data_IF_704454629517
#
_entry.id   IF_704454629517
#
_cell.length_a   1.000
_cell.length_b   1.000
_cell.length_c   1.000
_cell.angle_alpha   90.00
_cell.angle_beta   90.00
_cell.angle_gamma   90.00
#
_symmetry.space_group_name_H-M   'P 1'
#
loop_
_entity.id
_entity.type
_entity.pdbx_description
1 polymer ?
#
# COMPACT_ATOMS: atom_id res chain seq x y z
N UNK A 1 14.38 1.72 -6.51
CA UNK A 1 13.83 2.87 -6.02
C UNK A 1 12.31 2.45 -5.21
N UNK A 2 12.39 3.01 -3.67
CA UNK A 2 11.28 2.92 -2.62
C UNK A 2 10.69 4.32 -2.71
N UNK A 3 9.13 4.31 -2.96
CA UNK A 3 7.81 5.20 -2.14
C UNK A 3 7.48 4.88 -0.96
N UNK A 4 8.07 5.14 0.18
CA UNK A 4 6.95 5.01 1.41
C UNK A 4 6.15 5.97 1.74
N UNK A 5 4.75 5.26 1.76
CA UNK A 5 3.61 6.12 2.08
C UNK A 5 2.39 5.82 3.38
N UNK A 6 2.35 6.04 4.27
CA UNK A 6 2.33 6.41 5.56
C UNK A 6 0.46 6.02 5.16
N UNK A 7 -0.23 4.61 6.03
CA UNK A 7 -1.60 4.16 5.95
C UNK A 7 -2.69 4.96 5.83
N UNK A 8 -2.24 5.96 7.17
CA UNK A 8 -3.14 7.00 7.69
C UNK A 8 -3.11 8.11 6.38
N UNK A 9 -2.33 8.51 5.80
CA UNK A 9 -2.92 9.20 4.70
C UNK A 9 -3.72 8.86 3.63
N UNK A 10 -3.32 7.51 3.17
CA UNK A 10 -4.27 6.54 2.54
C UNK A 10 -5.59 6.42 2.60
N UNK A 11 -6.00 5.85 4.00
CA UNK A 11 -7.33 5.03 4.19
C UNK A 11 -7.53 5.28 5.79
N UNK A 12 -8.99 5.15 6.04
CA UNK A 12 -9.01 5.14 7.30
C UNK A 12 -8.51 4.07 8.30
N UNK A 13 -8.78 4.09 9.68
CA UNK A 13 -8.61 2.66 10.50
C UNK A 13 -9.32 1.38 9.44
N UNK A 14 -8.55 0.22 9.59
CA UNK A 14 -9.27 -0.73 9.26
C UNK A 14 -10.10 -0.78 8.08
N UNK A 15 -9.57 0.09 6.79
CA UNK A 15 -10.69 0.23 6.17
C UNK A 15 -9.36 0.30 4.66
N UNK A 16 -9.87 -0.27 3.87
CA UNK A 16 -9.33 -0.67 2.43
C UNK A 16 -9.43 0.32 1.45
N UNK A 17 -10.49 1.55 1.53
CA UNK A 17 -10.87 2.67 0.42
C UNK A 17 -10.08 3.52 0.77
N UNK A 18 -9.47 4.22 -0.44
CA UNK A 18 -8.91 5.14 -0.70
C UNK A 18 -9.39 6.42 0.42
N UNK A 19 -8.71 7.43 0.59
CA UNK A 19 -8.95 8.68 0.88
C UNK A 19 -8.91 9.72 -0.33
N UNK A 20 -10.42 10.00 -0.98
CA UNK A 20 -10.20 11.35 -1.72
C UNK A 20 -9.20 11.69 -2.18
N UNK A 21 -8.35 12.57 -0.57
CA UNK A 21 -7.56 13.61 -1.31
C UNK A 21 -6.35 13.24 -1.47
N UNK A 22 -5.91 11.69 -1.43
CA UNK A 22 -4.76 11.17 -2.13
C UNK A 22 -4.59 10.23 -3.43
N UNK A 23 -5.94 11.04 -3.95
CA UNK A 23 -6.15 10.09 -5.41
C UNK A 23 -5.53 10.81 -6.16
N UNK A 24 -5.37 11.97 -6.60
CA UNK A 24 -4.43 12.96 -6.82
C UNK A 24 -3.19 12.40 -7.23
N UNK A 25 -2.30 12.50 -5.96
CA UNK A 25 -1.20 12.30 -5.83
C UNK A 25 -0.85 10.87 -6.58
N UNK A 26 -1.83 10.03 -6.19
CA UNK A 26 -1.17 8.57 -6.72
C UNK A 26 -1.61 8.66 -8.29
N UNK A 27 -2.21 8.90 -9.00
CA UNK A 27 -2.75 9.73 -10.49
C UNK A 27 -1.35 10.02 -11.01
N UNK A 28 -0.91 11.35 -10.09
CA UNK A 28 0.16 11.84 -10.46
C UNK A 28 2.22 10.90 -10.44
N UNK A 29 1.75 10.55 -9.42
CA UNK A 29 2.85 9.24 -9.33
C UNK A 29 2.67 8.29 -10.52
N UNK A 30 1.45 7.98 -10.79
CA UNK A 30 1.39 6.72 -11.76
C UNK A 30 1.77 7.41 -12.98
N UNK A 31 1.62 8.36 -13.46
CA UNK A 31 2.10 9.32 -14.37
C UNK A 31 3.60 9.27 -15.07
N UNK A 32 4.31 9.74 -13.34
CA UNK A 32 5.63 9.67 -13.27
C UNK A 32 6.44 8.49 -13.72
N UNK A 33 5.25 7.28 -13.74
CA UNK A 33 5.88 5.68 -13.71
C UNK A 33 5.37 5.59 -15.27
N UNK A 34 4.85 5.91 -15.83
CA UNK A 34 4.53 5.50 -17.44
C UNK A 34 5.87 5.68 -18.11
N UNK A 35 6.67 6.75 -17.64
CA UNK A 35 8.06 6.85 -18.23
C UNK A 35 9.03 5.71 -18.25
N UNK A 36 8.68 4.91 -17.42
CA UNK A 36 9.87 3.58 -16.66
C UNK A 36 9.71 2.62 -17.10
N UNK A 37 11.01 1.50 -17.23
CA UNK A 37 10.27 0.55 -17.49
C UNK A 37 10.42 -0.49 -15.91
N UNK A 38 9.90 -1.71 -16.32
CA UNK A 38 10.00 -2.55 -15.51
C UNK A 38 8.80 -2.84 -14.42
N UNK A 39 9.18 -3.68 -13.25
CA UNK A 39 8.12 -4.40 -12.66
C UNK A 39 7.59 -2.76 -11.65
N UNK A 40 6.63 -3.14 -11.32
CA UNK A 40 6.06 -1.63 -10.22
C UNK A 40 5.63 -3.12 -9.18
N UNK A 41 6.14 -3.28 -7.53
CA UNK A 41 5.89 -3.68 -6.77
C UNK A 41 5.16 -3.19 -5.43
N UNK A 42 4.16 -3.15 -4.97
CA UNK A 42 3.20 -2.40 -4.13
C UNK A 42 2.38 -3.34 -3.21
N UNK A 43 3.42 -3.24 -1.98
CA UNK A 43 3.10 -4.00 -0.94
C UNK A 43 2.92 -3.33 0.62
N UNK A 44 1.85 -3.71 1.18
CA UNK A 44 0.85 -3.54 2.14
C UNK A 44 1.73 -4.21 3.41
N UNK A 45 1.93 -3.06 4.31
CA UNK A 45 2.03 -3.50 5.15
C UNK A 45 1.36 -2.78 6.74
N UNK A 46 1.30 -3.68 7.78
CA UNK A 46 0.37 -3.33 8.87
C UNK A 46 1.31 -3.52 10.11
N UNK A 47 1.47 -3.06 11.45
CA UNK A 47 1.48 -3.21 12.64
C UNK A 47 0.83 -4.33 13.28
N UNK A 48 1.49 -4.99 14.37
CA UNK A 48 0.81 -6.28 15.04
C UNK A 48 -0.59 -6.29 16.12
N UNK A 49 -1.11 -4.82 15.64
CA UNK A 49 -1.79 -4.66 16.59
C UNK A 49 -3.39 -5.83 15.43
N UNK A 50 -4.05 -6.72 16.63
CA UNK A 50 -5.13 -7.52 15.52
C UNK A 50 -6.20 -6.49 14.88
N UNK A 51 -6.60 -8.07 14.04
CA UNK A 51 -7.81 -7.09 12.94
C UNK A 51 -8.30 -8.72 12.47
N UNK A 52 -9.51 -8.63 13.08
CA UNK A 52 -10.37 -10.09 12.85
C UNK A 52 -11.90 -9.17 12.26
N UNK A 53 -12.85 -8.89 11.71
CA UNK A 53 -13.86 -8.72 10.88
C UNK A 53 -13.93 -9.00 9.76
N UNK A 54 -15.17 -8.98 9.66
CA UNK A 54 -16.26 -10.10 8.52
C UNK A 54 -15.78 -9.67 7.02
N UNK A 55 -15.19 -8.52 7.17
CA UNK A 55 -14.53 -8.16 5.63
C UNK A 55 -13.24 -8.37 5.77
N UNK A 56 -12.33 -8.55 7.13
CA UNK A 56 -10.72 -8.60 6.77
C UNK A 56 -10.77 -9.53 7.74
N UNK A 57 -10.23 -10.77 7.50
CA UNK A 57 -10.57 -11.44 8.94
C UNK A 57 -9.21 -11.54 9.71
N UNK A 58 -7.91 -10.92 8.82
CA UNK A 58 -6.29 -11.06 8.95
C UNK A 58 -5.68 -9.85 8.70
N UNK A 59 -4.31 -9.47 9.47
CA UNK A 59 -3.72 -7.88 9.18
C UNK A 59 -3.07 -8.44 7.57
N UNK A 60 -2.77 -9.95 6.94
CA UNK A 60 -2.56 -10.79 5.99
C UNK A 60 -3.86 -9.74 4.87
N UNK A 61 -5.08 -10.27 5.03
CA UNK A 61 -6.14 -9.30 4.04
C UNK A 61 -6.21 -8.06 4.12
N UNK A 62 -6.32 -7.57 5.24
CA UNK A 62 -6.15 -5.67 5.04
C UNK A 62 -5.22 -5.40 4.38
N UNK A 63 -3.81 -6.01 4.57
CA UNK A 63 -2.76 -5.63 3.83
C UNK A 63 -2.54 -5.57 2.31
N UNK A 64 -3.40 -6.85 2.05
CA UNK A 64 -3.37 -7.37 0.28
C UNK A 64 -4.40 -6.21 -0.05
N UNK A 65 -5.79 -6.09 0.45
CA UNK A 65 -6.92 -5.06 0.16
C UNK A 65 -6.06 -4.00 0.17
N UNK A 66 -5.59 -3.20 1.06
CA UNK A 66 -4.80 -1.92 0.49
C UNK A 66 -3.77 -1.81 -0.65
N UNK A 67 -3.21 -3.04 -0.69
CA UNK A 67 -2.08 -2.62 -1.66
C UNK A 67 -2.72 -2.66 -2.96
N UNK A 68 -3.96 -3.61 -3.35
CA UNK A 68 -4.84 -4.03 -4.47
C UNK A 68 -5.59 -2.38 -4.91
N UNK A 69 -5.97 -1.57 -4.21
CA UNK A 69 -6.75 -0.75 -3.82
C UNK A 69 -5.38 0.37 -4.99
N UNK A 70 -4.08 0.55 -4.01
CA UNK A 70 -3.25 1.39 -4.81
C UNK A 70 -2.94 1.61 -6.24
N UNK A 71 -2.94 -0.27 -6.47
CA UNK A 71 -2.82 -0.53 -7.27
C UNK A 71 -3.71 0.02 -8.53
N UNK A 72 -4.91 -0.53 -8.29
CA UNK A 72 -6.17 0.10 -9.27
C UNK A 72 -6.14 1.29 -9.38
N UNK A 73 -6.00 2.38 -8.36
CA UNK A 73 -5.86 3.82 -8.77
C UNK A 73 -4.77 4.37 -9.56
N UNK A 74 -3.82 3.32 -9.61
CA UNK A 74 -2.71 3.63 -10.10
C UNK A 74 -3.01 2.99 -11.30
N UNK A 75 -3.13 1.93 -11.97
CA UNK A 75 -3.57 1.29 -13.17
C UNK A 75 -5.25 2.29 -14.49
N UNK A 76 -5.86 3.14 -13.64
CA UNK A 76 -6.40 3.82 -14.34
C UNK A 76 -6.53 5.13 -14.73
N UNK A 77 -6.38 5.39 -16.03
CA UNK A 77 -5.94 6.19 -17.06
C UNK A 77 -4.23 5.70 -17.30
N UNK A 78 -3.71 4.91 -17.17
CA UNK A 78 -2.58 4.84 -17.30
C UNK A 78 -2.03 3.52 -17.85
N UNK A 79 -0.89 3.17 -18.83
CA UNK A 79 -0.71 1.97 -19.32
C UNK A 79 0.00 1.01 -18.14
N UNK A 80 0.00 1.17 -16.79
CA UNK A 80 0.75 0.65 -15.89
C UNK A 80 0.20 -0.93 -15.39
N UNK A 81 -1.12 -1.18 -16.07
CA UNK A 81 -1.52 -2.90 -15.41
C UNK A 81 -1.34 -3.54 -15.31
N UNK A 82 -0.35 -4.05 -16.47
CA UNK A 82 0.60 -5.73 -16.32
C UNK A 82 2.15 -5.17 -15.63
N UNK A 83 2.40 -3.92 -15.11
CA UNK A 83 3.60 -4.11 -14.73
C UNK A 83 3.33 -3.79 -13.02
N UNK A 84 2.36 -3.47 -12.55
CA UNK A 84 1.88 -3.84 -11.14
C UNK A 84 1.67 -4.50 -10.23
N UNK A 85 1.69 -5.27 -9.77
CA UNK A 85 1.78 -6.40 -8.45
C UNK A 85 1.61 -5.96 -7.13
N UNK A 86 0.58 -6.12 -6.73
CA UNK A 86 0.53 -6.01 -5.28
C UNK A 86 0.19 -7.13 -4.30
N UNK A 87 0.71 -6.67 -3.52
CA UNK A 87 1.20 -7.66 -2.18
C UNK A 87 0.79 -7.62 -0.90
N UNK A 88 0.82 -8.59 -0.16
CA UNK A 88 0.49 -7.93 1.60
C UNK A 88 1.32 -8.46 2.26
N UNK A 89 2.00 -8.14 3.42
CA UNK A 89 3.07 -8.89 4.39
C UNK A 89 1.88 -9.21 5.64
N UNK A 90 1.48 -8.15 6.08
CA UNK A 90 0.58 -8.05 7.36
C UNK A 90 1.55 -7.49 8.27
N UNK A 91 2.08 -7.92 9.20
CA UNK A 91 2.80 -7.43 10.29
C UNK A 91 4.03 -8.20 10.14
N UNK A 92 4.27 -8.94 9.19
CA UNK A 92 5.69 -10.34 9.23
C UNK A 92 7.08 -9.10 9.12
N UNK A 93 6.69 -8.05 8.77
CA UNK A 93 8.12 -6.52 7.98
C UNK A 93 7.75 -5.17 8.71
N UNK A 94 8.42 -5.34 10.28
CA UNK A 94 8.45 -4.21 10.73
C UNK A 94 9.28 -3.30 10.30
N UNK A 95 9.02 -2.22 10.13
CA UNK A 95 10.14 -1.04 10.05
C UNK A 95 11.16 -0.47 11.27
N UNK A 96 10.33 -0.37 12.89
CA UNK A 96 10.30 -0.54 14.16
C UNK A 96 9.85 -1.50 14.53
N UNK A 97 9.92 -1.61 16.60
CA UNK A 97 9.77 -2.97 16.96
C UNK A 97 8.21 -2.52 17.24
N UNK A 98 7.23 -3.03 16.63
CA UNK A 98 5.67 -2.84 17.41
C UNK A 98 5.78 -3.02 18.88
N UNK A 99 6.49 -2.69 20.06
CA UNK A 99 6.66 -2.23 21.15
C UNK A 99 7.17 -0.90 21.37
N UNK A 100 7.38 -0.41 20.20
CA UNK A 100 7.97 0.98 20.47
C UNK A 100 6.51 2.02 20.37
N UNK A 101 6.80 3.05 20.60
CA UNK A 101 5.96 3.85 20.29
C UNK A 101 5.62 4.68 19.30
N UNK A 102 6.22 4.43 18.44
CA UNK A 102 6.13 4.59 17.11
C UNK A 102 5.95 3.69 16.22
N UNK A 103 5.68 2.74 16.71
CA UNK A 103 4.90 1.29 15.52
C UNK A 103 3.83 1.81 14.60
N UNK A 104 2.92 3.33 14.72
CA UNK A 104 2.20 3.21 13.65
C UNK A 104 3.15 3.50 12.24
N UNK A 105 4.44 3.47 12.06
CA UNK A 105 5.51 3.63 10.76
C UNK A 105 5.66 2.27 10.22
N UNK A 106 4.87 1.34 11.08
CA UNK A 106 4.63 0.00 10.45
C UNK A 106 3.36 0.02 9.76
N UNK A 107 2.75 0.49 9.68
CA UNK A 107 1.23 0.94 8.93
C UNK A 107 1.10 1.59 7.33
N UNK A 108 2.40 0.96 6.36
CA UNK A 108 3.03 1.60 5.35
C UNK A 108 1.81 1.01 4.07
N UNK A 109 2.13 2.14 2.50
CA UNK A 109 2.36 0.93 1.74
C UNK A 109 4.14 1.34 1.22
N UNK A 110 4.32 0.38 0.35
CA UNK A 110 5.51 0.65 -0.13
C UNK A 110 5.75 0.16 -1.62
N UNK A 111 6.33 1.38 -2.60
CA UNK A 111 6.07 0.93 -3.56
C UNK A 111 7.49 0.71 -4.27
N UNK A 112 7.83 0.07 -4.96
CA UNK A 112 9.12 -0.48 -5.44
C UNK A 112 8.96 -0.78 -7.00
N UNK A 113 9.82 0.05 -7.74
CA UNK A 113 10.54 0.32 -9.03
C UNK A 113 11.81 -0.75 -9.10
N UNK A 114 11.25 -2.22 -9.75
CA UNK A 114 12.03 -2.98 -10.09
C UNK A 114 12.78 -3.16 -11.53
N UNK A 115 13.57 -3.23 -11.73
CA UNK A 115 14.16 -3.21 -13.00
C UNK A 115 14.53 -4.73 -13.63
#
# INVERSE_FOLDING_TARGET
>A
IRITINNESLFNSGEAILLPSFQPILEKLALSLEGTKGKILITGHTDDSPISTSQYPSNWHLSLARATQVANSMAKNTGLMGRLWPEGKGSAEPLVSNTNSDKALNRRIEIDLLF
#
